data_IF_163524604080
#
_entry.id   IF_163524604080
#
_cell.length_a   1.000
_cell.length_b   1.000
_cell.length_c   1.000
_cell.angle_alpha   90.00
_cell.angle_beta   90.00
_cell.angle_gamma   90.00
#
_symmetry.space_group_name_H-M   'P 1'
#
loop_
_entity.id
_entity.type
_entity.pdbx_description
1 polymer ?
#
# COMPACT_ATOMS: atom_id res chain seq x y z
N UNK A 1 -56.21 -0.22 -31.77
CA UNK A 1 -55.25 0.53 -30.61
C UNK A 1 -54.27 -0.61 -30.52
N UNK A 2 -52.95 -0.77 -31.20
CA UNK A 2 -52.30 -1.64 -30.35
C UNK A 2 -51.42 -1.91 -29.62
N UNK A 3 -51.68 -2.72 -28.28
CA UNK A 3 -50.44 -2.17 -27.25
C UNK A 3 -49.22 -2.98 -27.35
N UNK A 4 -48.41 -1.42 -27.18
CA UNK A 4 -46.63 -1.79 -27.30
C UNK A 4 -46.46 -2.40 -26.03
N UNK A 5 -46.25 -3.94 -25.74
CA UNK A 5 -45.35 -4.09 -24.45
C UNK A 5 -43.70 -3.84 -24.42
N UNK A 6 -43.58 -3.01 -23.01
CA UNK A 6 -42.56 -2.61 -23.03
C UNK A 6 -41.87 -3.52 -22.85
N UNK A 7 -40.39 -4.01 -23.57
CA UNK A 7 -39.85 -5.15 -23.34
C UNK A 7 -38.54 -4.83 -21.96
N UNK A 8 -38.49 -5.30 -20.71
CA UNK A 8 -37.66 -4.97 -19.89
C UNK A 8 -36.24 -6.02 -20.27
N UNK A 9 -35.49 -5.44 -20.58
CA UNK A 9 -34.03 -6.04 -20.07
C UNK A 9 -33.60 -6.03 -19.37
N UNK A 10 -33.61 -7.00 -18.64
CA UNK A 10 -33.16 -6.98 -17.01
C UNK A 10 -31.46 -7.67 -17.35
N UNK A 11 -30.75 -6.54 -16.75
CA UNK A 11 -29.27 -6.99 -16.89
C UNK A 11 -28.78 -7.62 -15.43
N UNK A 12 -28.75 -9.16 -15.85
CA UNK A 12 -28.25 -9.90 -14.78
C UNK A 12 -26.78 -9.48 -14.39
N UNK A 13 -26.51 -8.60 -13.14
CA UNK A 13 -25.14 -8.49 -12.67
C UNK A 13 -24.41 -9.82 -12.53
N UNK A 14 -23.36 -10.14 -13.96
CA UNK A 14 -22.73 -11.24 -13.41
C UNK A 14 -22.15 -10.64 -11.93
N UNK A 15 -21.70 -11.62 -11.17
CA UNK A 15 -20.95 -11.58 -10.01
C UNK A 15 -19.69 -11.20 -10.55
N UNK A 16 -18.52 -10.38 -10.39
CA UNK A 16 -17.45 -9.99 -10.55
C UNK A 16 -16.42 -11.10 -9.29
N UNK A 17 -16.00 -12.09 -10.24
CA UNK A 17 -14.94 -13.06 -9.24
C UNK A 17 -14.18 -12.33 -9.30
N UNK A 18 -13.32 -12.15 -8.07
CA UNK A 18 -11.98 -11.42 -7.87
C UNK A 18 -11.10 -12.88 -8.19
N UNK A 19 -10.23 -12.53 -8.32
CA UNK A 19 -8.72 -13.43 -9.09
C UNK A 19 -8.11 -13.27 -7.99
N UNK A 20 -7.37 -13.76 -7.48
CA UNK A 20 -5.79 -13.79 -6.93
C UNK A 20 -4.42 -13.72 -7.68
N UNK A 21 -3.77 -12.05 -7.66
CA UNK A 21 -2.74 -11.68 -7.79
C UNK A 21 -1.21 -12.40 -6.95
N UNK A 22 -0.28 -13.88 -7.28
CA UNK A 22 0.84 -13.60 -6.43
C UNK A 22 1.79 -13.71 -7.15
N UNK A 23 3.31 -14.00 -6.70
CA UNK A 23 4.42 -14.07 -7.39
C UNK A 23 5.25 -13.94 -6.43
N UNK A 24 7.02 -13.08 -7.01
CA UNK A 24 7.81 -12.79 -6.62
C UNK A 24 8.44 -11.74 -6.80
N UNK A 25 8.79 -11.20 -6.25
CA UNK A 25 9.53 -9.64 -6.96
C UNK A 25 11.01 -9.92 -6.31
N UNK A 26 12.09 -10.41 -7.54
CA UNK A 26 13.54 -10.31 -7.29
C UNK A 26 14.15 -8.80 -7.65
N UNK A 27 14.61 -8.75 -6.22
CA UNK A 27 15.20 -7.10 -5.52
C UNK A 27 17.11 -7.36 -5.61
N UNK A 28 17.45 -6.90 -6.72
CA UNK A 28 19.04 -6.96 -6.80
C UNK A 28 19.68 -5.58 -6.02
N UNK A 29 20.55 -5.72 -5.70
CA UNK A 29 21.90 -4.66 -5.18
C UNK A 29 20.82 -4.40 -3.53
N UNK A 30 20.83 -5.05 -3.13
CA UNK A 30 19.90 -5.57 -1.56
C UNK A 30 20.03 -6.86 -0.92
N UNK A 31 19.50 -5.88 0.58
CA UNK A 31 20.05 -7.49 1.29
C UNK A 31 19.32 -8.58 0.95
N UNK A 32 17.86 -8.01 1.27
CA UNK A 32 16.62 -9.71 0.53
C UNK A 32 15.90 -8.78 -0.44
N UNK A 33 14.48 -9.39 -0.77
CA UNK A 33 13.25 -8.54 -1.50
C UNK A 33 12.24 -8.30 -0.50
N UNK A 34 12.15 -8.21 0.21
CA UNK A 34 11.57 -7.44 1.13
C UNK A 34 11.36 -5.78 1.13
N UNK A 35 10.35 -5.57 1.41
CA UNK A 35 10.15 -4.38 1.90
C UNK A 35 9.43 -3.59 0.10
N UNK A 36 9.73 -4.11 -0.84
CA UNK A 36 8.49 -4.15 -1.83
C UNK A 36 7.59 -4.19 -1.81
N UNK A 37 6.48 -2.55 -2.67
CA UNK A 37 4.93 -2.81 -2.28
C UNK A 37 4.85 -3.26 -3.71
N UNK A 38 3.98 -4.06 -4.23
CA UNK A 38 3.25 -4.27 -5.25
C UNK A 38 1.99 -4.27 -5.39
N UNK A 39 1.37 -3.41 -6.12
CA UNK A 39 0.00 -2.94 -6.24
C UNK A 39 -0.48 -2.78 -7.61
N UNK A 40 -1.89 -2.57 -8.16
CA UNK A 40 -3.09 -2.72 -9.09
C UNK A 40 -2.50 -0.91 -9.16
N UNK A 41 -2.41 0.07 -9.86
CA UNK A 41 -2.43 1.34 -10.28
C UNK A 41 -3.67 2.01 -9.69
N UNK A 42 -4.45 1.35 -10.95
CA UNK A 42 -5.61 2.07 -10.88
C UNK A 42 -6.70 0.94 -11.32
N UNK A 43 -7.90 1.05 -11.02
CA UNK A 43 -9.35 0.40 -11.69
C UNK A 43 -10.13 1.49 -12.23
N UNK A 44 -10.73 1.48 -13.79
CA UNK A 44 -11.31 2.17 -14.76
C UNK A 44 -12.78 2.74 -13.79
N UNK A 45 -12.89 3.54 -14.12
CA UNK A 45 -14.59 3.90 -13.10
C UNK A 45 -14.24 3.57 -11.76
N UNK A 46 -13.51 3.15 -10.88
CA UNK A 46 -13.37 2.73 -9.56
C UNK A 46 -12.89 3.96 -8.92
N UNK A 47 -13.38 4.34 -7.77
CA UNK A 47 -12.84 5.20 -6.91
C UNK A 47 -12.77 4.03 -4.99
N UNK A 48 -12.13 4.17 -4.24
CA UNK A 48 -12.05 3.56 -3.14
C UNK A 48 -11.60 4.32 -1.84
N UNK A 49 -12.76 4.20 -1.04
CA UNK A 49 -12.50 5.11 0.38
C UNK A 49 -11.58 4.19 1.25
N UNK A 50 -11.28 5.37 2.02
CA UNK A 50 -10.09 4.77 3.17
C UNK A 50 -11.27 3.99 3.91
N UNK A 51 -10.45 2.79 4.45
CA UNK A 51 -11.24 1.61 5.56
C UNK A 51 -11.02 3.26 6.84
N UNK A 52 -12.34 2.44 7.31
CA UNK A 52 -12.62 3.20 8.73
C UNK A 52 -11.44 2.92 10.48
N UNK A 53 -11.10 1.71 9.81
CA UNK A 53 -9.92 1.06 10.77
C UNK A 53 -8.74 1.74 10.31
N UNK A 54 -7.74 2.50 11.01
CA UNK A 54 -6.71 2.60 11.56
C UNK A 54 -5.48 1.85 10.72
N UNK A 55 -4.66 2.08 10.21
CA UNK A 55 -3.11 1.63 10.07
C UNK A 55 -2.31 1.65 11.47
N UNK A 56 -1.66 1.08 11.86
CA UNK A 56 -0.99 1.04 12.44
C UNK A 56 0.83 0.98 12.28
N UNK A 57 1.69 1.74 12.67
CA UNK A 57 3.02 1.80 12.82
C UNK A 57 3.53 2.26 14.04
N UNK A 58 4.03 0.80 14.82
CA UNK A 58 4.65 0.94 16.19
C UNK A 58 6.39 1.38 15.89
N UNK A 59 6.82 2.12 17.06
CA UNK A 59 8.05 2.35 17.15
C UNK A 59 8.92 1.05 18.51
N UNK A 60 9.41 -0.04 18.10
CA UNK A 60 9.75 -0.47 18.95
C UNK A 60 11.25 -0.94 18.37
N UNK A 61 12.27 -1.31 19.02
CA UNK A 61 13.32 -1.64 19.70
C UNK A 61 13.65 -0.61 18.35
N UNK A 62 13.78 0.88 18.21
CA UNK A 62 14.72 1.85 17.92
C UNK A 62 14.35 1.55 15.85
N UNK A 63 12.82 0.98 15.82
CA UNK A 63 12.34 0.98 14.31
C UNK A 63 11.30 0.98 14.23
N UNK A 64 10.70 1.77 13.12
CA UNK A 64 9.58 1.22 12.37
C UNK A 64 8.76 0.39 12.16
N UNK A 65 7.90 -0.30 12.73
CA UNK A 65 7.14 -1.99 12.85
C UNK A 65 5.46 -1.14 12.24
N UNK A 66 5.27 -2.24 11.20
CA UNK A 66 6.14 -2.60 10.19
C UNK A 66 7.30 -1.65 9.48
N UNK A 67 8.35 -1.25 8.55
CA UNK A 67 8.86 -0.80 7.87
C UNK A 67 8.40 -0.37 6.76
N UNK A 68 7.80 -0.99 6.02
CA UNK A 68 7.00 -0.29 5.28
C UNK A 68 5.09 -0.77 5.06
N UNK A 69 4.54 0.52 5.34
CA UNK A 69 2.95 0.46 5.18
C UNK A 69 2.02 0.73 4.02
N UNK A 70 2.05 0.10 3.31
CA UNK A 70 0.78 0.37 2.07
C UNK A 70 -0.67 0.58 2.39
N UNK A 71 -1.09 1.87 2.11
CA UNK A 71 -2.67 2.36 2.35
C UNK A 71 -3.13 2.73 1.25
N UNK A 72 -4.44 2.74 1.58
CA UNK A 72 -5.49 3.34 0.43
C UNK A 72 -5.57 5.48 0.82
N UNK A 73 -5.82 5.87 -0.14
CA UNK A 73 -5.19 7.41 -0.17
C UNK A 73 -6.64 7.73 1.29
N UNK A 74 -6.35 8.46 1.88
CA UNK A 74 -7.72 9.07 2.85
C UNK A 74 -7.08 8.27 3.99
N UNK A 75 -6.88 7.06 4.16
CA UNK A 75 -6.18 6.13 5.46
C UNK A 75 -5.54 7.04 6.58
N UNK A 76 -6.22 7.41 7.83
CA UNK A 76 -5.45 7.62 8.90
C UNK A 76 -4.40 6.32 9.48
N UNK A 77 -3.04 6.57 9.97
CA UNK A 77 -2.35 6.22 10.81
C UNK A 77 -1.58 6.37 12.21
N UNK A 78 -1.60 5.06 12.57
CA UNK A 78 -1.63 5.56 14.32
C UNK A 78 -0.05 5.04 14.14
N UNK A 79 0.55 6.03 14.76
CA UNK A 79 1.83 5.98 15.35
C UNK A 79 2.11 5.56 16.47
N UNK A 80 2.20 4.43 17.17
CA UNK A 80 2.35 3.77 18.32
C UNK A 80 4.28 4.36 18.76
N UNK A 81 4.43 4.49 20.64
CA UNK A 81 5.67 3.80 21.04
C UNK A 81 5.88 2.89 21.94
N UNK A 82 5.88 1.78 21.70
CA UNK A 82 6.27 0.55 22.72
C UNK A 82 7.77 0.85 22.96
N UNK A 83 8.67 1.67 22.42
CA UNK A 83 10.09 1.27 23.28
C UNK A 83 9.70 2.74 24.61
N UNK A 84 10.78 2.23 25.26
CA UNK A 84 11.17 3.16 26.88
C UNK A 84 11.56 4.16 26.66
N UNK A 85 11.79 5.10 25.50
CA UNK A 85 12.76 6.11 24.77
C UNK A 85 11.40 7.22 24.17
N UNK A 86 12.04 8.36 23.94
CA UNK A 86 11.34 9.12 23.29
C UNK A 86 11.19 8.86 21.90
N UNK A 87 9.94 9.24 20.92
CA UNK A 87 10.35 8.91 19.69
C UNK A 87 9.63 10.25 19.04
N UNK A 88 10.14 10.64 17.55
CA UNK A 88 9.40 11.54 16.83
C UNK A 88 8.84 10.72 15.59
N UNK A 89 8.17 11.30 14.75
CA UNK A 89 7.55 10.78 13.98
C UNK A 89 7.49 12.49 12.77
N UNK A 90 8.06 12.45 11.91
CA UNK A 90 7.96 13.48 10.70
C UNK A 90 8.47 12.66 9.38
N UNK A 91 7.63 13.72 8.39
CA UNK A 91 8.21 13.21 6.67
C UNK A 91 8.50 14.67 6.05
N UNK A 92 9.69 14.35 5.48
CA UNK A 92 10.11 15.83 4.57
C UNK A 92 9.39 15.93 3.57
N UNK A 93 8.31 14.91 2.61
CA UNK A 93 8.07 14.56 1.73
C UNK A 93 6.96 15.82 1.62
N UNK A 94 6.47 16.46 0.50
CA UNK A 94 6.04 17.26 0.46
C UNK A 94 4.46 17.02 -0.29
N UNK A 95 4.23 15.87 -0.73
CA UNK A 95 2.89 14.78 -0.88
C UNK A 95 2.86 14.22 0.05
N UNK A 96 3.34 14.41 1.38
CA UNK A 96 2.90 14.16 2.65
C UNK A 96 2.32 15.41 3.39
N UNK A 97 2.65 16.65 3.13
CA UNK A 97 1.90 17.76 3.81
C UNK A 97 3.62 18.15 4.79
N UNK A 98 4.77 17.36 4.73
CA UNK A 98 6.12 17.68 5.24
C UNK A 98 5.18 17.67 6.47
N UNK A 99 4.57 16.60 7.47
CA UNK A 99 4.44 16.74 8.64
C UNK A 99 5.24 16.59 9.67
N UNK A 100 4.78 17.01 10.77
CA UNK A 100 5.70 16.80 12.48
C UNK A 100 5.10 16.71 13.38
N UNK A 101 5.00 15.03 13.86
CA UNK A 101 3.86 14.89 14.62
C UNK A 101 4.43 15.47 16.37
N UNK A 102 5.59 15.90 16.34
CA UNK A 102 6.58 16.27 17.62
C UNK A 102 7.24 14.99 18.41
N UNK A 103 7.52 14.55 19.60
CA UNK A 103 8.26 13.72 20.22
C UNK A 103 7.36 13.25 21.20
N UNK A 104 6.81 12.07 21.57
CA UNK A 104 6.09 11.94 22.74
C UNK A 104 7.07 9.86 23.21
N UNK A 105 6.50 9.66 24.49
CA UNK A 105 7.29 8.47 25.23
C UNK A 105 6.40 7.36 25.25
N UNK A 106 6.71 6.66 25.54
CA UNK A 106 6.24 5.05 25.54
C UNK A 106 4.70 4.91 26.30
N UNK A 107 3.64 4.05 25.32
CA UNK A 107 2.52 4.15 25.49
C UNK A 107 1.66 5.08 25.15
N UNK A 108 2.09 6.14 24.42
CA UNK A 108 1.11 7.14 23.81
C UNK A 108 1.02 7.16 22.23
N UNK A 109 0.45 6.98 21.52
CA UNK A 109 -0.26 7.33 19.92
C UNK A 109 -0.23 8.40 19.64
N UNK A 110 0.26 8.72 18.14
CA UNK A 110 0.03 10.12 17.36
C UNK A 110 -0.71 9.80 15.98
N UNK A 111 -1.18 10.42 15.55
CA UNK A 111 -2.26 10.57 14.18
C UNK A 111 -1.76 11.04 12.86
N UNK A 112 -1.77 10.58 12.07
CA UNK A 112 -1.67 11.34 10.74
C UNK A 112 -2.85 11.01 9.63
N UNK A 113 -3.18 11.43 8.96
CA UNK A 113 -4.43 11.03 7.53
C UNK A 113 -3.62 11.68 6.45
N UNK A 114 -3.07 10.19 5.87
CA UNK A 114 -2.56 10.42 4.60
C UNK A 114 -3.73 10.49 3.06
N UNK A 115 -3.74 12.12 2.96
CA UNK A 115 -4.84 12.64 1.79
C UNK A 115 -4.76 12.94 0.52
N UNK A 116 -3.24 12.11 0.19
CA UNK A 116 -2.58 11.87 -1.60
C UNK A 116 -1.89 11.16 -1.67
N UNK A 117 -1.80 10.61 -3.10
CA UNK A 117 -1.07 9.80 -3.45
C UNK A 117 0.55 9.82 -3.24
N UNK A 118 1.27 8.83 -2.63
CA UNK A 118 2.50 9.47 -1.77
C UNK A 118 3.23 8.07 -1.78
N UNK A 119 4.58 7.66 -1.73
CA UNK A 119 5.45 6.85 -1.23
C UNK A 119 6.81 8.14 0.12
N UNK A 120 5.90 8.46 1.67
CA UNK A 120 6.31 8.98 2.05
C UNK A 120 7.24 8.25 3.29
N UNK A 121 8.48 9.05 3.01
CA UNK A 121 9.44 8.44 4.26
C UNK A 121 9.19 9.18 6.14
N UNK A 122 9.10 8.04 6.52
CA UNK A 122 9.04 8.48 7.77
C UNK A 122 10.26 8.41 8.73
N UNK A 123 10.90 9.76 9.74
CA UNK A 123 12.19 9.85 9.95
C UNK A 123 11.87 9.89 11.36
N UNK A 124 12.88 9.63 12.26
CA UNK A 124 12.77 10.24 13.51
C UNK A 124 13.90 10.96 14.10
N UNK A 125 13.55 12.47 14.29
CA UNK A 125 14.72 13.14 14.86
C UNK A 125 15.47 13.02 15.95
N UNK A 126 15.04 12.05 16.83
CA UNK A 126 15.64 11.69 18.42
C UNK A 126 16.62 10.72 17.56
N UNK A 127 16.30 9.68 17.06
CA UNK A 127 17.23 8.58 16.53
C UNK A 127 17.60 8.56 14.83
N UNK A 128 18.32 9.09 14.54
CA UNK A 128 18.44 9.11 13.07
C UNK A 128 18.75 8.14 12.01
N UNK A 129 19.27 7.20 12.76
CA UNK A 129 18.82 5.71 11.99
C UNK A 129 17.55 4.95 11.67
N UNK A 130 16.58 5.28 12.24
CA UNK A 130 15.49 5.29 12.28
C UNK A 130 14.60 5.63 11.15
N UNK A 131 14.22 4.43 9.50
CA UNK A 131 13.53 5.42 8.62
C UNK A 131 12.05 4.47 8.57
N UNK A 132 11.25 4.84 8.06
CA UNK A 132 9.92 4.02 7.52
C UNK A 132 9.37 4.32 6.54
N UNK A 133 8.30 4.01 5.80
CA UNK A 133 7.71 4.57 4.56
C UNK A 133 6.13 4.27 4.72
N UNK A 134 5.66 5.01 4.23
CA UNK A 134 3.72 4.77 3.69
C UNK A 134 3.47 4.89 2.63
N UNK A 135 3.65 4.16 1.62
CA UNK A 135 2.57 4.12 0.38
C UNK A 135 1.24 4.27 0.33
N UNK A 136 1.39 5.24 0.00
CA UNK A 136 -0.28 5.52 0.36
C UNK A 136 -1.21 5.51 -1.50
N UNK A 137 -1.79 5.21 -1.67
CA UNK A 137 -2.24 4.05 -2.87
C UNK A 137 -3.66 4.24 -3.04
N UNK A 138 -4.21 4.38 -4.52
CA UNK A 138 -4.82 4.88 -5.11
C UNK A 138 -6.11 3.41 -5.34
N UNK A 139 -5.64 2.35 -5.06
CA UNK A 139 -6.29 1.15 -4.75
C UNK A 139 -6.18 0.43 -3.37
N UNK A 140 -6.60 -0.61 -3.08
CA UNK A 140 -6.63 -1.35 -2.00
C UNK A 140 -5.91 -2.96 -1.93
N UNK A 141 -5.56 -2.80 -3.39
CA UNK A 141 -4.98 -4.12 -4.40
C UNK A 141 -3.70 -4.23 -3.99
N UNK A 142 -2.97 -4.36 -2.81
CA UNK A 142 -1.40 -4.37 -2.49
C UNK A 142 -0.67 -5.36 -1.82
N UNK A 143 0.18 -5.76 -2.02
CA UNK A 143 0.93 -6.14 -0.98
C UNK A 143 2.55 -6.11 -0.97
N UNK A 144 3.10 -6.29 0.78
CA UNK A 144 4.47 -5.87 0.43
C UNK A 144 5.05 -7.25 1.08
N UNK A 145 6.31 -7.41 -0.20
CA UNK A 145 6.87 -8.47 -0.37
C UNK A 145 7.18 -9.13 1.02
N UNK A 146 8.11 -10.53 1.01
CA UNK A 146 8.65 -11.31 2.32
C UNK A 146 10.11 -11.41 1.93
N UNK A 147 11.09 -11.58 2.95
CA UNK A 147 12.39 -11.32 2.48
C UNK A 147 12.46 -12.58 0.95
N UNK A 148 12.20 -13.06 0.97
CA UNK A 148 12.12 -14.49 -0.08
C UNK A 148 11.53 -13.73 -1.83
N UNK A 149 10.88 -12.68 -1.46
CA UNK A 149 10.01 -11.50 -2.70
C UNK A 149 8.64 -11.95 -2.65
N UNK A 150 8.33 -12.99 -2.02
CA UNK A 150 6.92 -13.55 -1.92
C UNK A 150 5.93 -12.54 -1.89
N UNK A 151 5.02 -12.07 -2.78
CA UNK A 151 3.69 -11.58 -2.36
C UNK A 151 2.33 -12.13 -2.90
N UNK A 152 1.27 -11.88 -2.08
CA UNK A 152 -0.11 -12.20 -2.34
C UNK A 152 -0.94 -11.11 -2.38
N UNK A 153 -1.81 -10.61 -3.29
CA UNK A 153 -2.74 -9.86 -3.24
C UNK A 153 -4.01 -10.59 -3.55
N UNK A 154 -5.07 -10.47 -3.03
CA UNK A 154 -6.72 -10.98 -2.81
C UNK A 154 -7.43 -10.39 -3.22
N UNK A 155 -8.27 -11.28 -4.18
CA UNK A 155 -9.69 -10.37 -4.71
C UNK A 155 -9.53 -9.40 -5.49
N UNK A 156 -8.56 -9.33 -6.14
CA UNK A 156 -8.37 -8.47 -7.61
C UNK A 156 -9.66 -8.93 -8.43
N UNK A 157 -10.47 -8.00 -9.28
CA UNK A 157 -11.42 -7.88 -9.82
C UNK A 157 -10.62 -8.56 -11.06
N UNK A 158 -11.27 -9.50 -12.34
CA UNK A 158 -11.10 -10.00 -13.03
C UNK A 158 -10.75 -9.11 -13.93
N UNK A 159 -9.58 -8.64 -15.16
CA UNK A 159 -9.27 -7.69 -16.16
C UNK A 159 -7.80 -7.30 -16.36
N UNK A 160 -7.62 -6.29 -16.63
CA UNK A 160 -6.12 -6.04 -17.62
C UNK A 160 -5.60 -4.81 -16.83
N UNK A 161 -4.81 -4.74 -15.68
CA UNK A 161 -4.11 -3.66 -14.76
C UNK A 161 -2.99 -3.49 -14.98
N UNK A 162 -2.46 -2.43 -14.78
CA UNK A 162 -0.61 -1.97 -14.53
C UNK A 162 -0.84 -2.09 -13.34
N UNK A 163 -0.11 -3.28 -13.38
CA UNK A 163 0.74 -3.70 -11.92
C UNK A 163 2.08 -2.68 -11.33
N UNK A 164 2.28 -2.06 -10.53
CA UNK A 164 3.48 -1.58 -10.45
C UNK A 164 3.98 -2.12 -8.92
N UNK A 165 5.54 -2.04 -9.08
CA UNK A 165 6.47 -2.68 -7.74
C UNK A 165 6.94 -1.53 -7.61
N UNK A 166 6.62 -0.82 -6.27
CA UNK A 166 8.24 0.03 -5.65
C UNK A 166 8.69 -0.39 -4.31
N UNK A 167 10.01 -0.15 -4.52
CA UNK A 167 10.89 -0.21 -3.11
C UNK A 167 11.61 1.31 -2.35
N UNK A 168 12.65 1.15 -1.33
CA UNK A 168 12.39 2.65 -0.20
C UNK A 168 13.91 2.45 -1.58
N UNK A 169 14.60 1.92 -2.33
CA UNK A 169 16.16 1.64 -2.62
C UNK A 169 16.48 1.32 -3.80
N UNK A 170 14.93 1.14 -4.81
CA UNK A 170 15.58 0.39 -5.92
C UNK A 170 14.63 1.16 -7.21
N UNK A 171 15.08 1.32 -7.96
CA UNK A 171 14.42 1.76 -9.60
C UNK A 171 12.73 1.14 -9.24
N UNK A 172 11.61 1.88 -9.34
CA UNK A 172 10.13 1.54 -9.69
C UNK A 172 9.79 0.97 -11.09
N UNK A 173 9.05 -0.71 -10.85
CA UNK A 173 8.95 -1.25 -11.88
C UNK A 173 7.53 -0.82 -12.57
N UNK A 174 7.16 -1.20 -13.44
CA UNK A 174 5.69 -1.93 -14.14
C UNK A 174 5.39 -2.36 -15.13
N UNK A 175 4.29 -3.42 -14.96
CA UNK A 175 4.15 -4.30 -16.52
C UNK A 175 2.37 -4.34 -16.43
N UNK A 176 1.90 -4.55 -17.53
CA UNK A 176 0.48 -5.19 -18.18
C UNK A 176 0.22 -6.66 -17.15
N UNK A 177 -0.67 -6.81 -17.03
CA UNK A 177 -1.01 -8.10 -15.99
C UNK A 177 -2.67 -8.06 -16.47
N UNK A 178 -2.92 -9.56 -16.69
CA UNK A 178 -4.40 -9.72 -17.26
C UNK A 178 -5.20 -10.85 -15.83
N UNK A 179 -5.69 -10.44 -14.78
CA UNK A 179 -6.23 -11.01 -13.72
C UNK A 179 -7.18 -11.94 -14.21
N UNK A 180 -7.57 -13.03 -14.00
CA UNK A 180 -8.38 -14.10 -14.24
C UNK A 180 -8.07 -15.20 -12.97
N UNK A 181 -8.66 -15.49 -12.13
CA UNK A 181 -8.60 -16.29 -10.92
C UNK A 181 -7.43 -16.25 -10.47
N UNK A 182 -6.71 -17.05 -9.94
CA UNK A 182 -5.23 -17.20 -9.85
C UNK A 182 -4.36 -17.42 -10.47
N UNK A 183 -3.81 -15.78 -10.54
CA UNK A 183 -2.58 -15.37 -11.68
C UNK A 183 -1.17 -15.22 -10.70
N UNK A 184 -0.15 -15.89 -11.82
CA UNK A 184 0.86 -15.37 -10.99
C UNK A 184 1.73 -14.04 -11.92
N UNK A 185 2.60 -13.46 -11.40
CA UNK A 185 2.86 -12.34 -11.81
C UNK A 185 4.26 -12.09 -11.27
N UNK A 186 5.54 -12.12 -11.89
CA UNK A 186 6.91 -12.00 -11.01
C UNK A 186 7.77 -11.08 -12.06
N UNK A 187 8.41 -10.20 -10.69
CA UNK A 187 9.43 -8.82 -11.25
C UNK A 187 10.92 -9.04 -10.71
N UNK A 188 10.90 -8.30 -11.72
CA UNK A 188 12.97 -7.70 -11.26
C UNK A 188 12.82 -6.52 -11.31
N UNK A 189 13.66 -5.62 -9.58
CA UNK A 189 13.91 -4.38 -9.69
C UNK A 189 15.30 -4.66 -9.00
N UNK A 190 15.76 -3.17 -9.38
CA UNK A 190 17.63 -3.25 -9.35
C UNK A 190 17.33 -1.46 -9.01
N UNK A 191 18.81 -1.23 -8.88
CA UNK A 191 19.30 0.37 -8.77
C UNK A 191 19.03 1.07 -10.38
#
# INVERSE_FOLDING_TARGET
MKRLIPFVISMLAVPLIGGDLHGKVAAHGVRNSADAVVYVDRIAGKTFAAPSEHAKIDQKNMQFVPRVVPVVVGTTVDFLNSDALLHNVFSPDACADRFNLGTWPQGQTKTFTFKKECFASLLCKVHPEMDGFVAVLPTPYFAVTSADGSYHIKDVPDGTYTVKVWHPKLKATQKSVTVAGATEANFEIAK
#
